data_IF_264553578108
#
_entry.id   IF_264553578108
#
_cell.length_a   1.000
_cell.length_b   1.000
_cell.length_c   1.000
_cell.angle_alpha   90.00
_cell.angle_beta   90.00
_cell.angle_gamma   90.00
#
_symmetry.space_group_name_H-M   'P 1'
#
loop_
_entity.id
_entity.type
_entity.pdbx_description
1 polymer ?
#
# COMPACT_ATOMS: atom_id res chain seq x y z
N UNK A 1 0.94 -9.46 -61.61
CA UNK A 1 -0.12 -10.43 -60.22
C UNK A 1 -1.45 -9.98 -60.11
N UNK A 2 -2.04 -11.53 -61.04
CA UNK A 2 -3.49 -11.34 -60.84
C UNK A 2 -4.43 -11.19 -60.10
N UNK A 3 -5.64 -10.41 -61.03
CA UNK A 3 -6.97 -9.81 -59.57
C UNK A 3 -7.14 -10.51 -58.60
N UNK A 4 -7.18 -11.91 -59.30
CA UNK A 4 -7.59 -12.79 -57.85
C UNK A 4 -6.51 -13.04 -57.07
N UNK A 5 -5.25 -13.06 -57.47
CA UNK A 5 -3.98 -12.93 -56.40
C UNK A 5 -4.30 -12.22 -55.29
N UNK A 6 -4.69 -10.97 -55.92
CA UNK A 6 -4.92 -9.43 -54.96
C UNK A 6 -6.02 -9.00 -54.26
N UNK A 7 -7.05 -9.90 -54.63
CA UNK A 7 -8.60 -9.82 -53.55
C UNK A 7 -8.41 -11.13 -52.79
N UNK A 8 -7.73 -12.18 -52.75
CA UNK A 8 -7.31 -13.21 -52.30
C UNK A 8 -6.14 -12.84 -50.85
N UNK A 9 -5.45 -11.41 -51.12
CA UNK A 9 -4.18 -10.83 -49.81
C UNK A 9 -4.77 -10.11 -49.21
N UNK A 10 -5.77 -9.29 -49.69
CA UNK A 10 -6.56 -8.35 -48.89
C UNK A 10 -7.64 -8.76 -48.22
N UNK A 11 -8.49 -9.95 -48.45
CA UNK A 11 -9.29 -10.78 -47.62
C UNK A 11 -8.66 -11.42 -46.49
N UNK A 12 -7.40 -12.18 -46.69
CA UNK A 12 -6.73 -12.84 -45.48
C UNK A 12 -5.81 -11.09 -45.11
N UNK A 13 -5.38 -10.30 -45.26
CA UNK A 13 -5.81 -9.08 -44.07
C UNK A 13 -6.33 -8.59 -43.37
N UNK A 14 -7.48 -8.49 -43.63
CA UNK A 14 -8.81 -8.42 -43.55
C UNK A 14 -9.05 -9.20 -42.47
N UNK A 15 -9.16 -11.00 -42.33
CA UNK A 15 -9.15 -11.62 -41.70
C UNK A 15 -8.06 -11.57 -40.09
N UNK A 16 -6.73 -11.40 -40.81
CA UNK A 16 -5.85 -11.30 -39.80
C UNK A 16 -6.62 -9.68 -38.99
N UNK A 17 -6.78 -8.99 -39.20
CA UNK A 17 -6.75 -8.03 -38.77
C UNK A 17 -7.84 -8.05 -37.54
N UNK A 18 -9.28 -8.64 -38.05
CA UNK A 18 -10.31 -8.79 -37.30
C UNK A 18 -10.02 -10.09 -36.00
N UNK A 19 -9.18 -11.07 -36.29
CA UNK A 19 -8.87 -12.40 -35.36
C UNK A 19 -8.28 -10.90 -34.78
N UNK A 20 -7.29 -10.44 -35.01
CA UNK A 20 -6.64 -9.27 -33.70
C UNK A 20 -7.33 -8.51 -32.96
N UNK A 21 -8.59 -8.30 -33.72
CA UNK A 21 -9.14 -7.34 -32.68
C UNK A 21 -10.24 -8.11 -31.97
N UNK A 22 -10.60 -8.81 -32.31
CA UNK A 22 -11.43 -9.96 -31.35
C UNK A 22 -10.31 -10.52 -30.07
N UNK A 23 -9.17 -11.16 -30.58
CA UNK A 23 -8.65 -11.30 -29.56
C UNK A 23 -7.95 -10.30 -28.31
N UNK A 24 -7.93 -8.44 -28.88
CA UNK A 24 -7.86 -7.63 -27.87
C UNK A 24 -9.29 -7.61 -27.48
N UNK A 25 -10.43 -7.52 -27.96
CA UNK A 25 -11.71 -7.59 -27.32
C UNK A 25 -11.81 -8.70 -26.43
N UNK A 26 -11.24 -9.74 -26.63
CA UNK A 26 -11.56 -10.65 -25.84
C UNK A 26 -10.67 -11.03 -24.23
N UNK A 27 -9.30 -10.48 -24.90
CA UNK A 27 -8.65 -9.89 -23.82
C UNK A 27 -8.85 -9.12 -22.32
N UNK A 28 -9.48 -7.87 -23.32
CA UNK A 28 -10.29 -6.78 -22.30
C UNK A 28 -11.54 -7.16 -21.57
N UNK A 29 -12.39 -8.10 -22.14
CA UNK A 29 -13.38 -8.55 -21.65
C UNK A 29 -13.00 -9.28 -20.39
N UNK A 30 -11.68 -10.36 -21.06
CA UNK A 30 -11.31 -11.15 -19.74
C UNK A 30 -10.51 -10.59 -17.91
N UNK A 31 -9.50 -9.49 -18.70
CA UNK A 31 -9.54 -8.43 -17.59
C UNK A 31 -10.16 -8.06 -16.79
N UNK A 32 -11.48 -7.53 -17.26
CA UNK A 32 -12.74 -7.24 -16.63
C UNK A 32 -13.61 -7.86 -15.93
N UNK A 33 -13.52 -9.78 -16.41
CA UNK A 33 -13.90 -10.08 -15.59
C UNK A 33 -13.43 -10.79 -14.63
N UNK A 34 -12.29 -11.15 -14.54
CA UNK A 34 -11.45 -10.90 -13.07
C UNK A 34 -11.45 -9.99 -11.86
N UNK A 35 -12.02 -8.88 -12.52
CA UNK A 35 -12.62 -7.80 -11.46
C UNK A 35 -13.58 -8.17 -10.64
N UNK A 36 -14.29 -9.66 -10.96
CA UNK A 36 -14.95 -9.67 -10.21
C UNK A 36 -14.67 -11.01 -8.88
N UNK A 37 -13.44 -10.99 -8.92
CA UNK A 37 -13.48 -11.31 -7.47
C UNK A 37 -13.21 -10.78 -6.39
N UNK A 38 -14.13 -10.97 -5.04
CA UNK A 38 -14.21 -10.31 -3.91
C UNK A 38 -12.70 -10.30 -3.37
N UNK A 39 -11.59 -9.31 -4.18
CA UNK A 39 -10.69 -8.70 -3.55
C UNK A 39 -10.42 -7.45 -2.81
N UNK A 40 -10.94 -8.01 -1.29
CA UNK A 40 -11.11 -6.85 -0.69
C UNK A 40 -9.68 -5.82 -0.84
N UNK A 41 -10.26 -4.72 -1.75
CA UNK A 41 -9.79 -3.60 -2.34
C UNK A 41 -9.73 -2.77 -1.04
N UNK A 42 -8.01 -1.88 -0.50
CA UNK A 42 -7.91 -1.48 0.42
C UNK A 42 -8.36 -0.44 0.37
N UNK A 43 -9.32 0.65 1.30
CA UNK A 43 -10.07 1.22 1.42
C UNK A 43 -10.32 2.80 0.96
N UNK A 44 -9.25 2.98 0.08
CA UNK A 44 -9.50 3.87 -0.53
C UNK A 44 -9.86 4.07 -2.55
N UNK A 45 -10.78 4.69 -2.46
CA UNK A 45 -11.22 4.78 -4.41
C UNK A 45 -10.04 4.88 -4.62
N UNK A 46 -9.52 4.21 -5.52
CA UNK A 46 -8.44 4.12 -7.06
C UNK A 46 -8.46 5.60 -7.37
N UNK A 47 -9.44 6.22 -7.91
CA UNK A 47 -9.72 7.38 -8.33
C UNK A 47 -9.03 8.45 -7.18
N UNK A 48 -8.93 8.71 -6.03
CA UNK A 48 -8.69 9.56 -5.26
C UNK A 48 -6.88 9.05 -4.48
N UNK A 49 -6.30 7.87 -4.77
CA UNK A 49 -5.19 7.57 -4.44
C UNK A 49 -4.10 7.88 -5.46
N UNK A 50 -4.62 7.58 -7.18
CA UNK A 50 -3.46 7.55 -8.01
C UNK A 50 -3.25 9.01 -8.13
N UNK A 51 -3.01 10.25 -7.67
CA UNK A 51 -2.08 11.32 -7.56
C UNK A 51 -1.29 11.23 -5.97
N UNK A 52 -1.54 10.46 -5.08
CA UNK A 52 -1.10 10.24 -3.82
C UNK A 52 -0.29 9.18 -3.75
N UNK A 53 0.18 8.30 -5.09
CA UNK A 53 1.08 7.58 -4.84
C UNK A 53 3.06 8.01 -4.81
N UNK A 54 3.36 7.67 -3.86
CA UNK A 54 4.58 8.11 -3.65
C UNK A 54 5.73 7.02 -4.67
N UNK A 55 6.15 7.86 -5.70
CA UNK A 55 7.16 6.97 -6.20
C UNK A 55 9.10 7.28 -5.87
N UNK A 56 8.89 6.13 -4.57
CA UNK A 56 10.21 5.55 -4.60
C UNK A 56 10.60 4.38 -5.24
N UNK A 57 11.53 4.03 -5.40
CA UNK A 57 11.45 2.55 -5.85
C UNK A 57 10.34 1.34 -5.06
N UNK A 58 10.16 0.64 -5.71
CA UNK A 58 9.27 -1.03 -5.45
C UNK A 58 9.96 -1.70 -4.48
N UNK A 59 11.65 -1.10 -3.94
CA UNK A 59 12.20 -1.69 -3.31
C UNK A 59 12.11 -0.77 -1.80
N UNK A 60 11.78 0.04 -1.68
CA UNK A 60 11.60 0.95 -0.54
C UNK A 60 10.57 -0.21 0.54
N UNK A 61 11.14 -0.64 2.00
CA UNK A 61 10.40 -1.27 2.78
C UNK A 61 9.88 -0.64 3.47
N UNK A 62 9.81 0.07 3.54
CA UNK A 62 8.93 1.38 4.37
C UNK A 62 7.57 1.67 3.44
N UNK A 63 7.45 1.06 2.32
CA UNK A 63 6.04 1.26 1.01
C UNK A 63 4.98 0.09 1.86
N UNK A 64 3.73 0.22 1.43
CA UNK A 64 2.95 -1.18 1.58
C UNK A 64 2.79 -0.96 -0.19
N UNK A 65 1.78 -2.65 0.33
CA UNK A 65 1.30 -3.15 -1.46
C UNK A 65 0.76 -1.75 -2.10
N UNK A 66 0.50 -0.91 -2.11
CA UNK A 66 -0.45 -0.06 -2.77
C UNK A 66 0.77 1.29 -2.75
N UNK A 67 2.24 1.30 -2.42
CA UNK A 67 2.50 2.53 -2.58
C UNK A 67 2.78 3.95 -1.70
N UNK A 68 1.95 3.00 -0.52
CA UNK A 68 1.80 4.40 0.02
C UNK A 68 3.29 3.71 1.68
N UNK A 69 3.77 5.22 2.47
CA UNK A 69 4.50 5.10 3.00
C UNK A 69 3.75 4.64 4.49
N UNK A 70 3.75 3.33 4.99
CA UNK A 70 3.52 2.72 6.45
C UNK A 70 3.41 3.57 7.13
N UNK A 71 2.49 3.13 8.31
CA UNK A 71 1.78 4.17 9.42
C UNK A 71 1.51 5.79 9.16
N UNK A 72 1.21 5.95 8.10
CA UNK A 72 0.44 7.37 8.25
C UNK A 72 -0.92 7.66 7.89
N UNK A 73 -1.45 8.36 8.46
CA UNK A 73 -3.08 8.61 8.14
C UNK A 73 -3.11 9.15 7.04
N UNK A 74 -4.20 8.72 6.22
CA UNK A 74 -4.45 8.87 4.97
C UNK A 74 -4.78 10.00 4.73
N UNK A 75 -5.45 11.16 5.69
CA UNK A 75 -5.75 12.67 5.44
C UNK A 75 -4.13 13.31 4.74
N UNK A 76 -3.16 12.82 5.56
CA UNK A 76 -1.71 13.22 5.48
C UNK A 76 -0.75 12.63 4.62
N UNK A 77 -1.35 11.65 3.79
CA UNK A 77 -0.06 11.35 2.87
C UNK A 77 0.56 12.07 1.97
N UNK A 78 -0.42 13.21 1.57
CA UNK A 78 -0.23 14.48 0.73
C UNK A 78 1.17 15.00 1.40
N UNK A 79 1.26 15.43 2.96
CA UNK A 79 2.40 16.38 3.28
C UNK A 79 3.11 15.66 3.77
N UNK A 80 3.22 14.05 3.58
CA UNK A 80 4.63 13.32 3.59
C UNK A 80 5.41 13.18 2.42
N UNK A 81 5.34 14.10 1.53
CA UNK A 81 6.06 14.55 0.37
C UNK A 81 7.63 15.11 0.29
N UNK A 82 8.66 15.17 -0.33
CA UNK A 82 9.70 16.41 -0.03
C UNK A 82 9.15 17.83 -0.37
N UNK A 83 9.16 18.93 -0.33
CA UNK A 83 9.24 20.29 -0.72
C UNK A 83 9.95 20.46 -2.07
N UNK A 84 10.00 21.50 -2.22
CA UNK A 84 11.05 22.01 -3.96
C UNK A 84 12.46 22.25 -3.74
N UNK A 85 12.84 21.97 -1.91
CA UNK A 85 13.78 21.83 -1.35
C UNK A 85 14.25 20.80 -1.49
N UNK A 86 13.84 19.87 -1.27
CA UNK A 86 13.91 18.32 -0.87
C UNK A 86 13.69 17.96 0.86
N UNK A 87 13.00 19.13 1.17
CA UNK A 87 12.88 19.02 3.02
C UNK A 87 11.61 18.31 3.21
N UNK A 88 11.31 18.09 4.25
CA UNK A 88 10.30 17.16 4.85
C UNK A 88 9.81 18.77 6.18
N UNK A 89 8.46 18.87 6.05
CA UNK A 89 7.84 19.37 7.06
C UNK A 89 6.66 18.59 8.51
N UNK A 90 7.85 18.76 9.44
CA UNK A 90 7.39 18.14 10.66
C UNK A 90 5.88 18.94 11.17
N UNK A 91 4.91 17.62 10.81
CA UNK A 91 3.19 18.66 10.85
C UNK A 91 2.91 19.11 11.92
N UNK A 92 2.94 18.89 13.05
CA UNK A 92 2.96 19.77 14.15
C UNK A 92 4.36 21.10 14.80
N UNK A 93 5.22 20.17 14.88
CA UNK A 93 5.98 21.33 15.32
C UNK A 93 6.67 22.11 14.04
N UNK A 94 6.31 21.94 13.12
CA UNK A 94 6.61 22.38 11.77
C UNK A 94 8.26 23.08 11.03
N UNK A 95 8.96 21.86 11.65
CA UNK A 95 10.63 21.64 11.83
C UNK A 95 10.71 21.50 10.44
N UNK A 96 11.67 22.28 9.60
CA UNK A 96 12.20 21.38 8.31
C UNK A 96 13.13 20.46 8.49
N UNK A 97 13.48 19.50 8.10
CA UNK A 97 14.45 18.76 8.17
C UNK A 97 14.86 18.00 6.67
N UNK A 98 16.11 17.47 6.19
CA UNK A 98 15.79 16.37 4.70
C UNK A 98 15.02 15.55 4.92
N UNK A 99 14.28 15.45 3.62
CA UNK A 99 13.22 14.33 3.38
C UNK A 99 14.21 13.11 3.68
N UNK A 100 14.76 12.60 3.32
CA UNK A 100 15.93 11.72 3.71
C UNK A 100 16.32 10.93 4.84
N UNK A 101 15.35 11.72 6.01
CA UNK A 101 15.48 11.80 7.41
C UNK A 101 14.33 10.92 7.75
N UNK A 102 13.29 11.07 6.80
CA UNK A 102 11.79 10.23 6.98
C UNK A 102 12.10 9.15 7.12
N UNK A 103 11.91 8.15 8.14
CA UNK A 103 11.54 6.94 8.72
C UNK A 103 13.58 6.17 8.22
N UNK A 104 14.10 7.63 8.81
CA UNK A 104 15.67 6.78 8.76
C UNK A 104 15.93 6.20 10.23
N UNK A 105 15.12 5.59 10.95
CA UNK A 105 15.38 4.97 12.61
C UNK A 105 16.01 5.99 13.26
N UNK A 106 16.12 7.48 13.33
CA UNK A 106 16.32 8.82 14.14
C UNK A 106 15.13 9.31 14.49
N UNK A 107 15.32 10.24 15.72
CA UNK A 107 13.61 11.23 15.93
C UNK A 107 14.24 12.39 15.54
N UNK A 108 14.39 13.11 14.65
CA UNK A 108 14.61 14.41 14.40
C UNK A 108 13.30 15.74 14.67
N UNK A 109 12.18 15.01 14.07
CA UNK A 109 11.07 16.19 14.63
C UNK A 109 10.68 15.98 16.13
N UNK A 110 10.53 16.88 16.70
CA UNK A 110 10.04 17.22 17.96
C UNK A 110 8.94 16.56 18.60
N UNK A 111 7.96 16.55 17.63
CA UNK A 111 6.89 15.75 17.41
C UNK A 111 6.69 14.08 16.82
N UNK A 112 7.68 13.66 16.51
CA UNK A 112 7.69 12.30 15.74
C UNK A 112 7.46 12.25 14.50
N UNK A 113 6.87 13.07 13.80
CA UNK A 113 6.24 13.16 12.32
C UNK A 113 6.95 12.60 11.65
N UNK A 114 8.25 12.40 11.71
CA UNK A 114 8.98 11.53 10.58
C UNK A 114 9.60 10.12 10.80
N UNK A 115 8.99 9.59 11.51
CA UNK A 115 9.18 8.35 11.99
C UNK A 115 7.85 7.72 12.02
N UNK A 116 6.78 7.47 11.18
CA UNK A 116 5.62 6.92 11.00
C UNK A 116 6.14 5.16 10.59
N UNK A 117 6.78 5.05 10.11
CA UNK A 117 7.14 3.54 10.09
C UNK A 117 8.47 2.99 10.72
N UNK A 118 8.96 3.60 12.08
CA UNK A 118 9.29 3.14 13.08
C UNK A 118 9.54 3.22 14.21
N UNK A 119 10.40 2.73 15.03
CA UNK A 119 9.95 2.73 16.54
C UNK A 119 11.24 3.93 17.26
N UNK A 120 11.75 4.98 15.99
CA UNK A 120 12.74 5.67 16.82
C UNK A 120 12.18 6.96 17.47
N UNK A 121 10.58 7.56 17.60
CA UNK A 121 10.70 8.49 18.41
C UNK A 121 9.68 7.83 19.55
N UNK A 122 9.62 8.06 20.53
CA UNK A 122 9.04 7.60 22.43
C UNK A 122 7.41 7.95 21.68
N UNK A 123 6.82 9.25 21.14
CA UNK A 123 5.51 9.58 21.23
C UNK A 123 5.00 8.89 19.80
N UNK A 124 5.85 8.22 18.67
CA UNK A 124 5.38 8.32 17.48
C UNK A 124 4.43 7.08 17.62
N UNK A 125 3.53 7.61 16.13
CA UNK A 125 2.02 6.96 16.62
C UNK A 125 2.37 6.00 14.80
N UNK A 126 2.03 5.07 14.55
CA UNK A 126 1.86 4.33 13.39
C UNK A 126 0.21 3.74 13.07
N UNK A 127 -0.26 4.18 12.41
CA UNK A 127 -2.05 4.13 11.57
C UNK A 127 -1.44 3.09 10.91
N UNK A 128 -2.37 1.50 11.09
CA UNK A 128 -2.66 0.97 10.16
C UNK A 128 -3.48 1.37 9.08
N UNK A 129 -2.90 -0.23 8.40
CA UNK A 129 -3.43 0.02 6.83
C UNK A 129 -4.65 0.51 6.14
N UNK A 130 -5.04 -0.34 7.15
CA UNK A 130 -6.92 -0.40 7.54
C UNK A 130 -7.94 0.95 7.63
N UNK A 131 -7.68 1.76 7.07
CA UNK A 131 -8.55 2.88 7.43
C UNK A 131 -9.44 3.65 6.42
N UNK A 132 -10.79 3.73 7.26
CA UNK A 132 -11.75 4.46 7.19
C UNK A 132 -12.60 5.84 7.04
N UNK A 133 -12.86 6.51 5.98
CA UNK A 133 -13.55 7.70 6.38
C UNK A 133 -14.42 7.72 7.20
N UNK A 134 -15.28 6.65 7.59
CA UNK A 134 -16.39 6.63 7.94
C UNK A 134 -16.50 5.66 9.13
N UNK A 135 -15.02 5.53 9.56
CA UNK A 135 -14.88 4.65 11.20
C UNK A 135 -13.64 5.11 11.49
N UNK A 136 -13.51 4.95 13.26
CA UNK A 136 -12.42 5.63 13.58
C UNK A 136 -11.08 4.83 13.12
N UNK A 137 -9.81 5.51 13.11
CA UNK A 137 -8.77 4.73 12.08
C UNK A 137 -8.02 3.86 13.83
N UNK A 138 -7.64 2.93 13.25
CA UNK A 138 -7.03 2.39 14.47
C UNK A 138 -5.42 3.09 13.97
N UNK A 139 -4.98 3.06 15.58
CA UNK A 139 -3.68 3.56 15.91
C UNK A 139 -2.97 2.77 16.74
N UNK A 140 -1.85 2.48 16.76
CA UNK A 140 -0.86 2.23 17.79
C UNK A 140 0.37 2.84 18.32
N UNK A 141 0.98 2.58 19.24
CA UNK A 141 2.03 3.50 19.45
C UNK A 141 3.54 2.77 18.35
N UNK A 142 4.40 3.75 17.85
CA UNK A 142 5.54 3.65 17.02
C UNK A 142 6.15 1.95 17.82
N UNK A 143 6.26 1.87 19.08
CA UNK A 143 7.05 1.18 19.83
C UNK A 143 6.58 -0.09 18.87
N UNK A 144 5.18 -0.86 18.68
CA UNK A 144 4.56 -2.19 18.44
C UNK A 144 4.94 -2.34 17.12
N UNK A 145 5.67 -1.49 16.24
CA UNK A 145 5.65 -1.71 15.23
C UNK A 145 7.62 -3.22 14.98
N UNK A 146 7.42 -3.66 14.25
CA UNK A 146 7.75 -5.08 14.25
C UNK A 146 7.83 -5.25 15.59
N UNK A 147 7.46 -5.89 16.56
CA UNK A 147 7.48 -6.31 17.66
C UNK A 147 7.28 -7.37 18.14
N UNK A 148 7.29 -8.17 17.08
CA UNK A 148 7.01 -9.55 16.75
C UNK A 148 5.32 -9.91 17.22
N UNK A 149 4.41 -9.13 17.89
CA UNK A 149 2.92 -9.08 18.01
C UNK A 149 2.12 -8.39 17.26
N UNK A 150 0.70 -9.01 16.61
CA UNK A 150 0.07 -8.56 16.02
C UNK A 150 -0.81 -7.61 16.70
N UNK A 151 -0.74 -6.23 16.54
CA UNK A 151 -1.88 -5.41 17.17
C UNK A 151 -2.90 -4.62 15.96
N UNK A 152 -2.15 -4.67 14.59
CA UNK A 152 -3.52 -4.13 13.99
C UNK A 152 -3.89 -5.38 13.41
N UNK A 153 -5.45 -4.48 12.88
CA UNK A 153 -6.09 -6.12 12.90
C UNK A 153 -5.71 -6.54 11.04
N UNK A 154 -5.28 -5.83 10.67
CA UNK A 154 -4.86 -6.10 8.97
C UNK A 154 -3.26 -6.98 9.30
N UNK A 155 -2.71 -6.86 10.26
CA UNK A 155 -1.18 -7.00 10.60
C UNK A 155 -0.25 -6.25 10.06
N UNK A 156 -0.71 -5.08 10.11
CA UNK A 156 0.56 -3.84 8.54
C UNK A 156 1.74 -3.47 9.67
N UNK A 157 1.42 -3.40 11.01
CA UNK A 157 2.36 -3.35 11.93
C UNK A 157 3.41 -4.23 11.89
N UNK A 158 3.35 -5.37 11.33
CA UNK A 158 4.45 -6.89 11.36
C UNK A 158 5.44 -6.52 10.28
N UNK A 159 5.50 -5.73 9.14
CA UNK A 159 5.66 -6.07 7.97
C UNK A 159 6.99 -6.28 7.61
N UNK A 160 7.87 -6.55 8.85
CA UNK A 160 9.82 -7.25 8.47
C UNK A 160 9.67 -8.41 8.27
N UNK A 161 8.29 -9.20 9.24
CA UNK A 161 8.72 -10.57 9.83
C UNK A 161 7.90 -10.85 8.31
N UNK A 162 8.78 -11.47 7.10
CA UNK A 162 8.73 -12.33 6.33
C UNK A 162 8.85 -13.55 6.08
N UNK A 163 7.49 -14.50 6.42
CA UNK A 163 7.74 -15.97 6.64
C UNK A 163 8.46 -16.86 7.49
N UNK A 164 9.17 -16.66 8.49
CA UNK A 164 10.00 -17.24 9.24
C UNK A 164 9.84 -17.33 10.86
N UNK A 165 9.02 -15.93 10.96
CA UNK A 165 8.72 -15.53 12.30
C UNK A 165 7.89 -16.19 13.13
N UNK A 166 7.75 -16.64 14.50
CA UNK A 166 6.32 -16.59 15.41
C UNK A 166 6.05 -15.58 15.78
N UNK A 167 5.48 -14.77 14.99
CA UNK A 167 4.54 -13.59 15.70
C UNK A 167 3.27 -14.13 16.39
N UNK A 168 2.74 -13.55 17.45
CA UNK A 168 1.80 -13.40 18.56
C UNK A 168 0.96 -12.69 18.57
N UNK A 169 0.05 -13.48 17.76
CA UNK A 169 -1.75 -12.76 17.46
C UNK A 169 -2.56 -13.12 18.54
N UNK A 170 -3.34 -11.92 18.73
CA UNK A 170 -4.07 -11.82 19.98
C UNK A 170 -5.69 -12.44 19.07
N UNK A 171 -6.77 -13.47 19.53
CA UNK A 171 -8.00 -13.40 18.90
C UNK A 171 -9.09 -12.84 20.15
N UNK A 172 -9.61 -11.61 19.51
CA UNK A 172 -10.69 -11.43 20.48
C UNK A 172 -12.25 -11.93 19.89
N UNK A 173 -12.62 -12.46 20.83
CA UNK A 173 -13.52 -12.29 22.37
C UNK A 173 -12.63 -13.37 23.79
N UNK A 174 -11.42 -14.26 22.84
CA UNK A 174 -11.34 -15.49 24.14
C UNK A 174 -9.96 -15.53 24.61
N UNK A 175 -9.24 -14.04 24.48
CA UNK A 175 -8.15 -13.69 25.34
C UNK A 175 -6.92 -14.64 25.19
N UNK A 176 -6.97 -15.66 24.32
CA UNK A 176 -6.34 -16.74 24.15
C UNK A 176 -5.33 -15.79 23.20
N UNK A 177 -3.59 -16.06 23.11
CA UNK A 177 -2.28 -15.62 22.64
C UNK A 177 -2.21 -17.12 21.22
N UNK A 178 -1.55 -16.73 20.45
CA UNK A 178 -1.10 -17.98 19.93
C UNK A 178 -0.10 -17.00 18.54
N UNK A 179 0.89 -18.52 18.50
CA UNK A 179 1.79 -18.23 17.45
C UNK A 179 1.19 -18.36 15.89
N UNK A 180 1.33 -17.69 15.17
CA UNK A 180 0.94 -17.23 13.44
C UNK A 180 2.44 -16.86 12.92
N UNK A 181 2.34 -17.52 11.84
CA UNK A 181 3.55 -17.37 10.47
C UNK A 181 3.43 -15.85 9.87
N UNK A 182 2.24 -15.05 9.90
CA UNK A 182 1.91 -13.82 9.30
C UNK A 182 0.08 -13.47 10.03
N UNK A 183 0.21 -12.06 10.27
CA UNK A 183 -0.70 -11.69 10.89
C UNK A 183 -1.60 -11.59 10.52
N UNK A 184 -3.33 -12.38 10.80
CA UNK A 184 -4.33 -11.99 10.12
C UNK A 184 -5.33 -11.43 9.99
N UNK A 185 -5.59 -10.89 8.70
CA UNK A 185 -6.51 -9.60 8.66
C UNK A 185 -7.89 -9.98 9.24
N UNK A 186 -8.53 -9.99 9.94
CA UNK A 186 -9.39 -9.45 10.60
C UNK A 186 -10.47 -8.80 10.74
N UNK A 187 -10.32 -7.27 10.32
CA UNK A 187 -10.89 -6.18 9.89
C UNK A 187 -12.03 -5.83 9.94
N UNK A 188 -12.76 -7.47 9.33
CA UNK A 188 -13.94 -7.64 8.77
C UNK A 188 -14.93 -8.26 9.58
N UNK A 189 -14.59 -8.16 10.96
CA UNK A 189 -15.01 -9.12 12.04
C UNK A 189 -16.05 -7.52 12.79
#
# INVERSE_FOLDING_TARGET
>A
MGLKKKKNVIILSCCMVACFILYQLYFFLTITSEANMNVVVPVLDYNSIKDLLHLRSEDDKYLNEHGMIRGIYYADIKSYRPDSNKEFKCKTSHQKIPFERVNDDFCDCEDGTDEPSTTACPDGIFYCDTQSPRKQTLSISSSKVNDGICDCCDGSDEWLHSNSDKLLSQSSPKHYRFYVTQCPNNCNK
#
